data_IF_431091489010
#
_entry.id   IF_431091489010
#
_cell.length_a   1.000
_cell.length_b   1.000
_cell.length_c   1.000
_cell.angle_alpha   90.00
_cell.angle_beta   90.00
_cell.angle_gamma   90.00
#
_symmetry.space_group_name_H-M   'P 1'
#
loop_
_entity.id
_entity.type
_entity.pdbx_description
1 polymer ?
#
# COMPACT_ATOMS: atom_id res chain seq x y z
N UNK A 1 -6.48 1.46 -26.13
CA UNK A 1 -4.92 0.82 -26.67
C UNK A 1 -4.25 1.75 -26.39
N UNK A 2 -3.78 1.79 -25.16
CA UNK A 2 -2.68 3.20 -24.77
C UNK A 2 -2.81 3.08 -23.71
N UNK A 3 -1.28 3.20 -23.17
CA UNK A 3 -0.14 2.02 -23.05
C UNK A 3 0.62 2.27 -21.75
N UNK A 4 1.06 0.73 -21.57
CA UNK A 4 1.77 0.58 -20.69
C UNK A 4 3.10 1.32 -20.11
N UNK A 5 3.41 2.21 -21.73
CA UNK A 5 4.44 3.08 -21.84
C UNK A 5 4.38 4.27 -20.44
N UNK A 6 2.71 4.60 -20.16
CA UNK A 6 2.79 6.09 -19.66
C UNK A 6 2.56 5.86 -18.18
N UNK A 7 2.42 5.11 -17.45
CA UNK A 7 2.58 4.65 -16.46
C UNK A 7 3.85 4.81 -15.65
N UNK A 8 4.67 4.17 -16.36
CA UNK A 8 6.02 3.75 -16.76
C UNK A 8 6.93 5.28 -16.66
N UNK A 9 6.24 5.99 -17.81
CA UNK A 9 6.91 7.62 -17.41
C UNK A 9 6.53 8.24 -16.43
N UNK A 10 5.40 8.63 -15.97
CA UNK A 10 4.81 8.91 -14.69
C UNK A 10 5.96 8.75 -13.19
N UNK A 11 6.29 7.10 -13.35
CA UNK A 11 7.36 6.68 -12.58
C UNK A 11 8.92 6.43 -12.55
N UNK A 12 8.80 7.63 -13.74
CA UNK A 12 10.66 7.56 -14.10
C UNK A 12 10.69 8.84 -13.51
N UNK A 13 9.88 9.89 -12.83
CA UNK A 13 10.38 10.97 -11.78
C UNK A 13 9.74 10.87 -10.81
N UNK A 14 10.16 11.59 -9.86
CA UNK A 14 10.03 11.52 -8.04
C UNK A 14 9.18 13.17 -8.40
N UNK A 15 7.66 13.39 -7.71
CA UNK A 15 7.33 14.73 -8.08
C UNK A 15 7.98 15.12 -6.75
N UNK A 16 8.04 16.67 -6.91
CA UNK A 16 8.81 18.19 -6.43
C UNK A 16 10.15 17.89 -6.41
N UNK A 17 10.91 17.03 -6.88
CA UNK A 17 12.54 17.27 -7.27
C UNK A 17 12.67 17.81 -8.58
N UNK A 18 11.26 18.79 -9.49
CA UNK A 18 11.66 19.04 -11.35
C UNK A 18 12.59 18.54 -12.20
N UNK A 19 14.27 18.67 -12.21
CA UNK A 19 15.11 18.62 -13.20
C UNK A 19 16.09 17.81 -11.58
N UNK A 20 15.60 17.96 -10.99
CA UNK A 20 17.22 17.46 -9.83
C UNK A 20 17.00 16.25 -9.32
N UNK A 21 16.41 15.52 -10.48
CA UNK A 21 15.79 13.95 -10.43
C UNK A 21 17.20 13.14 -9.96
N UNK A 22 16.72 11.96 -9.19
CA UNK A 22 17.81 11.12 -8.57
C UNK A 22 18.26 10.30 -9.71
N UNK A 23 19.47 9.33 -10.02
CA UNK A 23 19.26 8.27 -10.97
C UNK A 23 18.35 6.85 -10.69
N UNK A 24 18.05 6.53 -11.62
CA UNK A 24 16.82 5.75 -12.43
C UNK A 24 16.58 4.74 -11.37
N UNK A 25 17.46 4.01 -11.09
CA UNK A 25 17.31 2.94 -9.66
C UNK A 25 16.99 3.73 -8.34
N UNK A 26 17.76 4.81 -8.05
CA UNK A 26 16.63 5.57 -6.79
C UNK A 26 15.36 5.79 -6.81
N UNK A 27 15.14 6.24 -8.40
CA UNK A 27 14.19 6.60 -8.59
C UNK A 27 12.67 4.88 -8.26
N UNK A 28 13.31 3.93 -8.57
CA UNK A 28 12.59 2.49 -8.94
C UNK A 28 12.35 1.97 -7.53
N UNK A 29 13.27 2.38 -6.74
CA UNK A 29 13.50 2.25 -5.22
C UNK A 29 12.75 2.65 -4.57
N UNK A 30 12.30 4.41 -4.70
CA UNK A 30 11.56 5.36 -4.37
C UNK A 30 10.50 4.99 -4.56
N UNK A 31 10.02 4.37 -6.21
CA UNK A 31 7.92 4.33 -5.95
C UNK A 31 8.16 2.68 -5.51
N UNK A 32 9.31 2.06 -5.41
CA UNK A 32 8.87 0.81 -4.78
C UNK A 32 8.66 0.89 -2.89
N UNK A 33 9.07 1.46 -2.13
CA UNK A 33 8.49 2.28 -0.82
C UNK A 33 7.64 3.29 -0.84
N UNK A 34 7.22 3.93 -1.82
CA UNK A 34 6.10 4.27 -2.08
C UNK A 34 4.83 3.27 -2.38
N UNK A 35 5.27 2.53 -3.06
CA UNK A 35 4.01 1.30 -3.39
C UNK A 35 3.56 0.58 -2.14
N UNK A 36 4.39 0.61 -1.00
CA UNK A 36 4.72 -0.18 0.33
C UNK A 36 4.24 0.50 1.20
N UNK A 37 4.16 1.90 1.17
CA UNK A 37 3.47 3.16 2.11
C UNK A 37 2.18 3.49 1.21
N UNK A 38 1.23 3.35 0.17
CA UNK A 38 0.28 2.66 -0.10
C UNK A 38 -0.42 1.86 0.28
N UNK A 39 0.35 1.08 0.45
CA UNK A 39 -0.13 -0.37 1.19
C UNK A 39 -0.36 0.28 2.71
N UNK A 40 0.08 0.89 3.30
CA UNK A 40 -0.46 0.93 4.79
C UNK A 40 0.87 0.29 5.73
N UNK A 41 2.10 0.62 4.54
CA UNK A 41 2.77 -0.47 5.84
C UNK A 41 4.21 1.05 5.51
N UNK A 42 4.51 1.03 6.67
CA UNK A 42 5.71 2.40 6.68
C UNK A 42 7.01 1.92 6.91
N UNK A 43 7.61 2.03 5.90
CA UNK A 43 9.58 1.92 5.94
C UNK A 43 9.91 3.03 7.01
N UNK A 44 10.64 2.25 7.73
CA UNK A 44 10.98 2.70 9.25
C UNK A 44 12.45 3.30 8.94
N UNK A 45 13.30 1.96 8.52
CA UNK A 45 14.79 1.87 8.31
C UNK A 45 15.03 1.39 7.03
N UNK A 46 15.85 1.48 6.32
CA UNK A 46 16.36 1.07 4.94
C UNK A 46 18.29 1.23 5.20
N UNK A 47 18.55 0.03 5.67
CA UNK A 47 19.98 -0.16 5.89
C UNK A 47 20.84 -1.13 4.95
N UNK A 48 22.03 -1.22 4.71
CA UNK A 48 22.84 -2.28 4.25
C UNK A 48 23.82 -2.43 4.58
N UNK A 49 24.84 -3.57 5.10
CA UNK A 49 25.79 -4.10 5.49
C UNK A 49 26.78 -4.49 4.50
N UNK A 50 27.95 -4.04 4.39
CA UNK A 50 28.62 -4.12 2.84
C UNK A 50 29.47 -5.20 3.43
N UNK A 51 29.97 -5.53 4.79
CA UNK A 51 30.30 -6.94 5.08
C UNK A 51 29.82 -7.97 4.47
N UNK A 52 28.75 -7.77 4.70
CA UNK A 52 27.93 -9.18 4.99
C UNK A 52 27.16 -9.17 3.13
N UNK A 53 27.21 -8.17 2.72
CA UNK A 53 26.23 -7.92 1.13
C UNK A 53 24.87 -8.19 1.61
N UNK A 54 24.32 -7.53 2.91
CA UNK A 54 23.09 -7.69 3.52
C UNK A 54 22.27 -6.46 3.43
N UNK A 55 21.11 -6.30 3.13
CA UNK A 55 19.95 -5.11 3.03
C UNK A 55 19.02 -5.41 4.43
N UNK A 56 18.62 -4.57 5.00
CA UNK A 56 17.63 -4.60 5.75
C UNK A 56 16.55 -3.54 5.89
N UNK A 57 15.48 -3.69 5.55
CA UNK A 57 14.31 -2.87 5.19
C UNK A 57 13.75 -3.70 6.70
N UNK A 58 13.51 -2.18 7.47
CA UNK A 58 12.47 -2.26 8.61
C UNK A 58 11.29 -1.33 8.55
N UNK A 59 9.56 -2.24 8.48
CA UNK A 59 8.59 -1.47 8.46
C UNK A 59 7.35 -1.71 9.24
N UNK A 60 6.83 -0.86 9.54
CA UNK A 60 5.69 -1.10 10.44
C UNK A 60 4.55 -1.33 9.16
N UNK A 61 3.78 -2.91 9.97
CA UNK A 61 2.42 -3.01 9.46
C UNK A 61 1.51 -1.76 9.62
N UNK A 62 0.01 -2.58 8.99
CA UNK A 62 -0.93 -1.56 8.98
C UNK A 62 -1.23 -1.56 10.62
N UNK A 63 -0.79 -3.08 11.01
CA UNK A 63 -1.26 -3.16 12.58
C UNK A 63 -0.34 -2.71 13.72
N UNK A 64 0.64 -1.66 13.06
CA UNK A 64 1.51 -1.43 13.88
C UNK A 64 2.71 -2.24 14.57
N UNK A 65 2.59 -3.30 14.35
CA UNK A 65 3.95 -4.25 14.03
C UNK A 65 4.97 -4.23 13.43
N UNK A 66 5.83 -4.23 13.84
CA UNK A 66 7.18 -3.97 13.58
C UNK A 66 7.61 -5.70 12.55
N UNK A 67 8.25 -5.56 11.40
CA UNK A 67 8.72 -6.47 10.73
C UNK A 67 9.74 -6.17 9.96
N UNK A 68 11.03 -6.92 9.90
CA UNK A 68 12.43 -6.83 9.69
C UNK A 68 12.41 -7.60 8.39
N UNK A 69 12.74 -7.60 7.21
CA UNK A 69 13.29 -8.27 5.79
C UNK A 69 14.72 -7.85 5.44
N UNK A 70 15.39 -9.11 5.43
CA UNK A 70 17.10 -8.62 5.32
C UNK A 70 17.02 -9.51 3.40
N UNK A 71 17.71 -9.15 3.01
CA UNK A 71 17.93 -9.17 1.48
C UNK A 71 19.25 -9.44 1.65
N UNK A 72 20.20 -11.16 1.04
CA UNK A 72 21.69 -11.13 0.95
C UNK A 72 21.67 -11.56 -0.52
N UNK A 73 22.22 -10.37 -1.04
CA UNK A 73 22.67 -10.02 -2.37
C UNK A 73 23.91 -11.16 -2.85
N UNK A 74 24.76 -11.63 -2.16
CA UNK A 74 25.57 -12.90 -2.96
C UNK A 74 24.76 -14.21 -2.82
N UNK A 75 23.66 -14.15 -2.02
CA UNK A 75 23.24 -15.71 -2.13
C UNK A 75 21.73 -15.36 -2.75
N UNK A 76 21.43 -14.14 -3.21
CA UNK A 76 20.64 -13.56 -3.75
C UNK A 76 19.03 -14.24 -3.50
N UNK A 77 18.95 -14.42 -2.01
CA UNK A 77 17.78 -14.62 -1.44
C UNK A 77 17.65 -13.26 0.11
N UNK A 78 16.19 -13.67 0.27
CA UNK A 78 15.69 -13.22 1.71
C UNK A 78 16.30 -14.20 2.63
N UNK A 79 16.54 -14.17 3.47
CA UNK A 79 16.70 -14.40 5.19
C UNK A 79 15.35 -14.50 5.55
N UNK A 80 14.77 -15.98 6.25
CA UNK A 80 13.59 -15.67 6.47
C UNK A 80 12.84 -14.95 7.71
N UNK A 81 12.07 -14.73 7.62
CA UNK A 81 11.32 -13.88 8.55
C UNK A 81 9.34 -14.04 7.77
N UNK A 82 8.90 -14.14 9.08
CA UNK A 82 7.35 -14.50 9.25
C UNK A 82 6.81 -13.42 8.60
N UNK A 83 6.51 -13.01 7.37
CA UNK A 83 5.95 -12.11 6.66
C UNK A 83 4.40 -12.59 6.74
N UNK A 84 3.32 -11.59 7.06
CA UNK A 84 1.97 -12.39 7.74
C UNK A 84 0.83 -12.71 5.96
N UNK A 85 1.35 -11.58 4.74
CA UNK A 85 0.77 -11.73 3.30
C UNK A 85 2.11 -11.80 2.42
N UNK A 86 1.51 -12.53 1.33
CA UNK A 86 2.45 -13.02 0.21
C UNK A 86 2.55 -11.89 -0.63
N UNK A 87 1.46 -10.80 -0.16
CA UNK A 87 1.80 -9.61 -1.46
C UNK A 87 2.73 -8.18 -0.75
N UNK A 88 2.24 -8.45 0.40
CA UNK A 88 2.76 -7.30 1.29
C UNK A 88 4.69 -8.01 1.56
N UNK A 89 4.80 -9.25 1.54
CA UNK A 89 5.99 -10.20 1.63
C UNK A 89 6.98 -9.65 0.34
N UNK A 90 6.16 -9.82 -0.74
CA UNK A 90 6.98 -9.54 -2.57
C UNK A 90 7.31 -8.65 -2.56
N UNK A 91 6.68 -7.24 -1.82
CA UNK A 91 6.94 -5.84 -2.04
C UNK A 91 7.93 -5.46 -1.01
N UNK A 92 7.91 -5.83 0.26
CA UNK A 92 9.25 -5.63 1.27
C UNK A 92 10.25 -6.34 0.29
N UNK A 93 10.42 -7.31 0.04
CA UNK A 93 10.89 -8.19 -0.48
C UNK A 93 11.80 -7.34 -2.10
N UNK A 94 11.17 -6.82 -2.82
CA UNK A 94 11.46 -5.78 -4.23
C UNK A 94 12.11 -4.82 -2.79
N UNK A 95 11.47 -4.21 -1.70
CA UNK A 95 12.30 -2.65 -1.61
C UNK A 95 13.84 -3.33 -1.14
N UNK A 96 13.59 -4.27 -0.24
CA UNK A 96 14.97 -5.31 0.17
C UNK A 96 16.07 -5.19 -0.93
N UNK A 97 15.49 -6.08 -2.09
CA UNK A 97 16.37 -6.03 -3.18
C UNK A 97 17.31 -4.55 -3.73
N UNK A 98 15.99 -3.52 -3.90
CA UNK A 98 16.39 -2.57 -3.61
C UNK A 98 17.61 -2.04 -3.73
N UNK A 99 17.40 -1.70 -1.89
CA UNK A 99 18.43 -1.37 -0.88
C UNK A 99 19.40 -2.27 -1.22
N UNK A 100 19.55 -3.45 -1.29
CA UNK A 100 21.05 -4.35 -1.37
C UNK A 100 21.90 -3.98 -2.73
N UNK A 101 20.76 -3.74 -3.95
CA UNK A 101 21.47 -3.51 -4.96
C UNK A 101 22.38 -2.01 -4.97
N UNK A 102 21.40 -0.89 -4.36
CA UNK A 102 21.92 0.60 -3.90
C UNK A 102 23.01 0.44 -2.77
N UNK A 103 23.17 -0.10 -2.07
CA UNK A 103 23.89 -0.38 -0.80
C UNK A 103 25.05 -1.10 -1.81
N UNK A 104 25.14 -1.93 -2.24
CA UNK A 104 26.28 -2.64 -3.29
C UNK A 104 26.88 -1.29 -3.95
N UNK A 105 25.81 -0.25 -4.55
CA UNK A 105 26.65 0.63 -5.38
C UNK A 105 27.38 1.40 -4.49
N UNK A 106 26.53 2.20 -3.61
CA UNK A 106 27.78 2.81 -3.27
C UNK A 106 28.80 2.20 -1.91
N UNK A 107 29.07 1.28 -1.86
CA UNK A 107 30.19 0.40 -1.60
C UNK A 107 31.31 0.76 -2.84
N UNK A 108 30.74 0.34 -3.71
CA UNK A 108 31.74 0.33 -4.92
C UNK A 108 32.07 1.71 -5.76
N UNK A 109 31.54 2.81 -5.43
CA UNK A 109 30.97 3.76 -6.38
C UNK A 109 31.70 5.28 -5.37
N UNK A 110 31.20 5.04 -4.35
CA UNK A 110 31.06 5.68 -3.25
C UNK A 110 29.51 7.21 -3.56
N UNK A 111 28.50 6.43 -4.39
CA UNK A 111 27.55 7.63 -4.72
C UNK A 111 26.60 8.22 -4.02
N UNK A 112 27.03 7.49 -2.83
CA UNK A 112 25.55 7.78 -1.55
C UNK A 112 24.02 7.62 -2.24
N UNK A 113 23.71 6.20 -2.89
CA UNK A 113 22.16 6.24 -3.70
C UNK A 113 21.80 6.12 -2.85
N UNK A 114 21.79 5.08 -1.69
CA UNK A 114 21.00 4.37 -0.64
C UNK A 114 20.72 5.26 0.55
N UNK A 115 21.71 6.40 0.10
CA UNK A 115 21.46 7.50 1.23
C UNK A 115 20.48 8.70 0.86
N UNK A 116 20.51 8.54 -0.03
CA UNK A 116 19.94 9.70 -1.08
C UNK A 116 17.96 9.11 -0.52
N UNK A 117 17.93 7.87 -1.31
CA UNK A 117 16.69 6.82 -1.11
C UNK A 117 15.69 6.84 0.33
N UNK A 118 16.72 6.83 1.59
CA UNK A 118 16.60 7.41 2.63
C UNK A 118 16.47 8.77 3.48
N UNK A 119 16.62 9.44 2.60
CA UNK A 119 16.51 11.04 3.08
C UNK A 119 15.09 11.06 2.30
N UNK A 120 14.65 11.00 0.71
CA UNK A 120 13.43 10.75 -0.43
C UNK A 120 12.49 10.11 0.61
N UNK A 121 12.39 9.02 1.13
CA UNK A 121 11.53 8.10 1.86
C UNK A 121 10.97 8.69 3.11
N UNK A 122 12.18 9.26 4.06
CA UNK A 122 11.81 10.17 5.14
C UNK A 122 11.05 11.55 5.21
N UNK A 123 11.29 12.46 3.92
CA UNK A 123 11.30 13.02 3.68
C UNK A 123 9.13 13.24 2.33
N UNK A 124 9.27 12.51 1.53
CA UNK A 124 8.16 12.20 1.10
C UNK A 124 7.21 11.17 1.46
N UNK A 125 7.75 9.86 1.94
CA UNK A 125 6.97 9.13 2.27
C UNK A 125 6.28 8.62 3.41
N UNK A 126 7.40 9.26 4.03
CA UNK A 126 7.27 9.30 6.06
C UNK A 126 6.02 10.26 6.55
N UNK A 127 5.38 11.30 5.46
CA UNK A 127 4.52 11.68 6.39
C UNK A 127 3.13 11.25 5.77
N UNK A 128 1.95 11.38 6.75
CA UNK A 128 1.02 10.21 6.96
C UNK A 128 -0.25 10.83 6.04
N UNK A 129 0.34 12.16 5.22
CA UNK A 129 -0.59 12.77 4.34
C UNK A 129 -0.56 13.07 2.94
N UNK A 130 0.12 12.06 2.14
CA UNK A 130 0.53 11.65 0.54
C UNK A 130 -0.51 10.77 -0.19
N UNK A 131 -1.41 10.06 1.01
CA UNK A 131 -2.39 9.21 0.55
C UNK A 131 -3.30 9.71 -0.23
N UNK A 132 -3.92 10.72 0.12
CA UNK A 132 -5.56 11.45 -0.08
C UNK A 132 -5.88 11.06 -1.37
N UNK A 133 -4.79 10.85 -2.72
CA UNK A 133 -5.94 10.49 -3.85
C UNK A 133 -6.35 9.40 -3.90
N UNK A 134 -6.10 8.12 -3.38
CA UNK A 134 -6.66 7.20 -3.59
C UNK A 134 -8.31 6.97 -2.38
N UNK A 135 -7.78 7.63 -1.58
CA UNK A 135 -8.92 7.73 -0.31
C UNK A 135 -10.26 8.33 -1.06
N UNK A 136 -10.27 9.28 -1.85
CA UNK A 136 -11.03 10.39 -2.25
C UNK A 136 -12.18 9.66 -3.48
N UNK A 137 -11.56 8.15 -3.77
CA UNK A 137 -11.93 7.36 -5.11
C UNK A 137 -13.81 7.92 -4.86
N UNK A 138 -14.25 8.21 -5.65
CA UNK A 138 -15.55 8.46 -5.67
C UNK A 138 -16.84 8.07 -7.51
N UNK A 139 -15.46 6.91 -7.98
CA UNK A 139 -16.19 6.46 -9.31
C UNK A 139 -17.14 5.58 -8.96
N UNK A 140 -17.33 5.25 -10.08
CA UNK A 140 -18.37 4.05 -9.78
C UNK A 140 -17.78 2.62 -9.44
N UNK A 141 -18.16 1.92 -8.69
CA UNK A 141 -18.05 0.36 -8.52
C UNK A 141 -18.27 -0.70 -9.58
N UNK A 142 -17.59 -0.40 -10.36
CA UNK A 142 -16.99 -2.16 -11.44
C UNK A 142 -18.32 -3.05 -11.26
N UNK A 143 -18.98 -3.37 -11.57
CA UNK A 143 -19.83 -4.38 -11.48
C UNK A 143 -21.31 -4.29 -10.84
N UNK A 144 -21.51 -2.80 -10.90
CA UNK A 144 -22.94 -2.56 -9.72
C UNK A 144 -23.45 -1.94 -10.94
N UNK A 145 -25.60 -2.10 -11.12
CA UNK A 145 -25.58 -1.02 -12.22
C UNK A 145 -25.80 0.37 -11.61
N UNK A 146 -25.80 1.17 -12.99
CA UNK A 146 -26.29 2.29 -12.34
C UNK A 146 -27.18 2.59 -11.02
N UNK A 147 -28.42 1.98 -11.09
CA UNK A 147 -29.71 2.25 -10.15
C UNK A 147 -29.22 1.78 -8.29
N UNK A 148 -27.84 0.95 -8.62
CA UNK A 148 -27.51 0.30 -7.23
C UNK A 148 -26.22 0.67 -7.29
N UNK A 149 -25.68 1.66 -7.79
CA UNK A 149 -24.72 2.20 -7.50
C UNK A 149 -24.93 3.20 -6.13
N UNK A 150 -24.21 2.46 -5.06
CA UNK A 150 -23.83 3.25 -3.50
C UNK A 150 -23.56 4.80 -3.72
N UNK A 151 -24.31 5.73 -2.50
CA UNK A 151 -23.85 7.07 -2.96
C UNK A 151 -22.30 7.87 -2.80
N UNK A 152 -21.44 8.82 -2.74
CA UNK A 152 -19.84 8.94 -2.70
C UNK A 152 -19.02 8.39 -1.71
N UNK A 153 -19.57 8.50 -0.72
CA UNK A 153 -19.44 7.81 0.90
C UNK A 153 -19.45 6.27 0.94
N UNK A 154 -20.05 5.32 0.00
CA UNK A 154 -20.28 4.33 -0.05
C UNK A 154 -19.65 3.96 -1.27
N UNK A 155 -19.52 4.59 -2.24
CA UNK A 155 -17.92 4.33 -3.22
C UNK A 155 -16.95 4.32 -2.63
N UNK A 156 -16.63 5.34 -1.96
CA UNK A 156 -15.02 5.43 -1.13
C UNK A 156 -14.72 4.35 -0.35
N UNK A 157 -15.62 3.75 0.35
CA UNK A 157 -15.84 2.67 0.94
C UNK A 157 -15.69 1.44 0.54
N UNK A 158 -16.10 1.32 -0.85
CA UNK A 158 -15.91 0.24 -1.49
C UNK A 158 -14.56 -0.40 -2.33
N UNK A 159 -14.26 1.25 -3.05
CA UNK A 159 -12.81 1.39 -3.49
C UNK A 159 -11.36 0.96 -1.73
N UNK A 160 -12.03 1.62 -1.10
CA UNK A 160 -11.00 0.79 -0.19
C UNK A 160 -11.08 -0.23 0.28
N UNK A 161 -12.30 -1.45 0.61
CA UNK A 161 -12.63 -2.50 1.07
C UNK A 161 -11.52 -3.36 -1.02
N UNK A 162 -12.10 -2.81 -1.28
CA UNK A 162 -11.54 -2.98 -3.08
C UNK A 162 -9.93 -3.39 -2.78
N UNK A 163 -9.26 -2.42 -2.08
CA UNK A 163 -7.80 -1.73 -1.78
C UNK A 163 -7.17 -3.07 -1.04
N UNK A 164 -8.44 -3.34 0.25
CA UNK A 164 -7.91 -4.43 1.04
C UNK A 164 -7.78 -5.70 0.71
N UNK A 165 -8.61 -5.90 0.24
CA UNK A 165 -9.41 -7.30 -0.56
C UNK A 165 -8.32 -7.97 -1.69
N UNK A 166 -8.20 -6.79 -2.47
CA UNK A 166 -7.29 -7.51 -4.02
C UNK A 166 -5.64 -7.48 -3.28
N UNK A 167 -5.46 -5.96 -3.01
CA UNK A 167 -4.10 -5.64 -2.56
C UNK A 167 -3.21 -6.51 -1.92
N UNK A 168 -4.10 -6.68 -0.51
CA UNK A 168 -3.27 -7.47 0.55
C UNK A 168 -4.47 -8.62 0.89
N UNK A 169 -5.23 -9.35 0.16
CA UNK A 169 -5.83 -10.42 0.01
C UNK A 169 -6.75 -10.54 1.56
N UNK A 170 -6.88 -9.87 2.47
CA UNK A 170 -7.37 -9.69 3.35
C UNK A 170 -9.54 -9.72 3.05
N UNK A 171 -9.72 -10.55 4.39
CA UNK A 171 -11.06 -10.80 4.46
C UNK A 171 -12.06 -10.03 5.43
N UNK A 172 -12.85 -8.96 4.26
CA UNK A 172 -13.56 -8.16 5.67
C UNK A 172 -14.54 -8.51 5.96
N UNK A 173 -15.15 -8.25 7.11
CA UNK A 173 -16.23 -8.96 7.78
C UNK A 173 -17.05 -7.57 8.51
N UNK A 174 -18.08 -8.01 9.19
CA UNK A 174 -18.86 -7.04 9.87
C UNK A 174 -18.75 -5.66 9.94
N UNK A 175 -18.92 -5.17 8.77
CA UNK A 175 -18.78 -3.81 8.22
C UNK A 175 -20.23 -2.96 9.44
N UNK A 176 -19.55 -1.79 9.84
CA UNK A 176 -20.04 -0.78 10.55
C UNK A 176 -20.92 -1.81 12.00
N UNK A 177 -20.92 -2.54 12.56
CA UNK A 177 -21.71 -3.72 13.50
C UNK A 177 -20.74 -3.15 14.67
N UNK A 178 -21.67 -3.13 15.21
CA UNK A 178 -21.77 -3.19 17.27
C UNK A 178 -20.18 -4.00 17.36
N UNK A 179 -19.95 -5.34 17.07
CA UNK A 179 -19.32 -5.85 17.25
C UNK A 179 -17.54 -5.51 16.97
N UNK A 180 -17.30 -4.73 15.69
CA UNK A 180 -16.52 -4.19 15.34
C UNK A 180 -16.78 -2.78 16.35
N UNK A 181 -16.79 -2.03 16.72
CA UNK A 181 -17.42 -0.50 17.54
C UNK A 181 -18.05 0.40 15.98
N UNK A 182 -18.58 -0.15 15.57
CA UNK A 182 -19.01 0.45 14.19
C UNK A 182 -17.70 1.02 13.10
N UNK A 183 -16.79 -0.13 13.39
CA UNK A 183 -15.46 -0.23 12.68
C UNK A 183 -16.21 -1.49 11.61
N UNK A 184 -14.98 -2.38 11.89
CA UNK A 184 -14.71 -3.67 11.05
C UNK A 184 -13.92 -4.96 11.47
N UNK A 185 -14.05 -5.85 10.93
CA UNK A 185 -13.48 -6.89 11.08
C UNK A 185 -12.80 -7.41 10.39
N UNK A 186 -11.33 -7.51 10.24
CA UNK A 186 -10.58 -8.39 9.29
C UNK A 186 -9.64 -9.88 9.17
N UNK A 187 -10.01 -10.72 8.86
CA UNK A 187 -8.77 -11.77 8.66
C UNK A 187 -7.90 -11.42 7.69
N UNK A 188 -6.82 -10.73 8.60
CA UNK A 188 -5.74 -10.78 7.93
C UNK A 188 -4.38 -11.99 7.20
N UNK A 189 -3.95 -11.70 5.93
CA UNK A 189 -3.21 -13.81 6.03
C UNK A 189 -2.33 -13.53 6.75
N UNK A 190 -1.71 -15.03 7.23
CA UNK A 190 -0.44 -14.74 7.90
C UNK A 190 -0.62 -13.99 9.39
N UNK A 191 -1.82 -13.55 9.82
CA UNK A 191 -1.75 -12.92 11.04
C UNK A 191 -3.44 -12.73 11.55
N UNK A 192 -3.47 -12.97 13.00
CA UNK A 192 -5.17 -13.01 14.05
C UNK A 192 -5.85 -12.07 13.05
N UNK A 193 -7.05 -12.50 13.16
CA UNK A 193 -7.70 -11.70 12.94
C UNK A 193 -8.30 -10.21 13.69
N UNK A 194 -8.28 -8.92 12.94
CA UNK A 194 -8.17 -7.96 13.91
C UNK A 194 -9.26 -6.86 13.72
N UNK A 195 -9.68 -6.63 14.84
CA UNK A 195 -10.73 -6.11 14.95
C UNK A 195 -10.35 -3.96 14.58
N UNK A 196 -11.16 -3.35 13.89
CA UNK A 196 -10.47 -2.02 14.02
C UNK A 196 -11.74 -0.89 13.69
N UNK A 197 -11.81 -0.08 15.27
CA UNK A 197 -13.15 0.43 15.50
C UNK A 197 -13.15 1.83 15.05
N UNK A 198 -14.31 2.19 15.09
CA UNK A 198 -14.14 3.33 14.07
C UNK A 198 -13.97 4.51 15.12
N UNK A 199 -13.96 4.46 16.52
CA UNK A 199 -13.00 5.30 17.58
C UNK A 199 -11.32 4.91 17.22
N UNK A 200 -11.04 4.41 16.55
CA UNK A 200 -8.82 4.02 16.27
C UNK A 200 -8.57 5.32 15.53
N UNK A 201 -7.43 5.94 16.19
CA UNK A 201 -6.46 6.78 15.82
C UNK A 201 -6.28 6.62 13.72
N UNK A 202 -6.53 7.97 13.18
CA UNK A 202 -6.31 7.85 12.21
C UNK A 202 -4.73 8.06 11.91
N UNK A 203 -4.17 6.45 11.29
CA UNK A 203 -2.31 6.44 11.11
C UNK A 203 -2.07 6.85 9.64
N UNK A 204 -3.12 7.22 8.69
CA UNK A 204 -2.87 7.37 7.28
C UNK A 204 -2.97 6.03 6.17
N UNK A 205 -3.96 4.90 7.12
CA UNK A 205 -3.83 3.25 6.41
C UNK A 205 -5.15 3.54 5.55
N UNK A 206 -5.29 2.53 4.42
CA UNK A 206 -6.93 2.14 3.95
C UNK A 206 -7.83 2.15 5.25
N UNK A 207 -7.25 0.86 5.85
CA UNK A 207 -7.87 0.33 7.44
C UNK A 207 -8.57 1.75 7.79
N UNK A 208 -7.69 2.15 8.42
CA UNK A 208 -8.48 3.35 9.07
C UNK A 208 -8.93 4.24 8.97
N UNK A 209 -8.49 4.36 7.74
CA UNK A 209 -10.11 5.19 6.97
C UNK A 209 -11.12 4.53 6.55
N UNK A 210 -11.33 3.65 6.31
CA UNK A 210 -12.51 2.42 6.29
C UNK A 210 -12.79 2.93 7.80
N UNK A 211 -12.32 2.13 8.66
CA UNK A 211 -12.89 1.92 10.33
C UNK A 211 -13.49 3.52 10.27
N UNK A 212 -12.66 4.44 10.18
CA UNK A 212 -13.53 5.84 10.67
C UNK A 212 -14.53 6.31 10.04
N UNK A 213 -14.98 5.81 8.65
CA UNK A 213 -15.87 6.11 7.48
C UNK A 213 -16.98 5.97 7.79
N UNK A 214 -16.95 3.92 8.52
CA UNK A 214 -18.22 3.50 8.46
C UNK A 214 -19.37 3.87 9.20
N UNK A 215 -19.37 4.72 10.20
CA UNK A 215 -20.61 5.49 10.98
C UNK A 215 -21.00 6.21 9.65
N UNK A 216 -20.32 6.85 8.90
CA UNK A 216 -20.88 8.00 8.15
C UNK A 216 -21.35 7.91 6.99
N UNK A 217 -21.66 6.04 6.59
CA UNK A 217 -21.66 5.34 6.01
C UNK A 217 -23.68 5.21 5.71
N UNK A 218 -24.36 5.24 4.55
CA UNK A 218 -25.32 4.71 4.69
C UNK A 218 -25.81 3.59 4.87
N UNK A 219 -26.58 3.49 6.14
CA UNK A 219 -27.06 1.86 6.49
C UNK A 219 -27.60 0.68 4.65
N UNK A 220 -27.87 1.35 4.16
CA UNK A 220 -28.14 1.17 2.69
C UNK A 220 -27.19 0.51 2.27
N UNK A 221 -25.73 1.35 1.97
CA UNK A 221 -24.88 1.39 1.17
C UNK A 221 -24.01 -0.14 1.93
N UNK A 222 -23.81 0.21 3.37
CA UNK A 222 -23.33 -0.73 4.01
C UNK A 222 -23.88 -2.42 3.82
N UNK A 223 -24.77 -2.69 3.89
CA UNK A 223 -25.73 -3.61 3.54
C UNK A 223 -25.21 -4.37 2.10
N UNK A 224 -25.14 -3.04 1.05
CA UNK A 224 -24.68 -3.35 -0.48
C UNK A 224 -22.97 -3.86 -0.60
N UNK A 225 -22.22 -3.21 -0.08
CA UNK A 225 -20.73 -3.30 0.59
C UNK A 225 -20.76 -4.90 1.22
N UNK A 226 -21.32 -5.15 2.40
CA UNK A 226 -20.90 -6.05 3.15
C UNK A 226 -21.52 -7.78 2.66
N UNK A 227 -22.14 -7.35 1.22
CA UNK A 227 -22.59 -8.86 0.25
C UNK A 227 -21.64 -9.14 -0.83
N UNK A 228 -20.68 -9.59 -0.09
CA UNK A 228 -19.26 -9.97 -0.86
C UNK A 228 -20.17 -11.18 -2.76
N UNK A 229 -20.53 -11.74 -2.69
CA UNK A 229 -21.98 -12.16 -4.09
C UNK A 229 -22.21 -10.87 -5.18
N UNK A 230 -22.16 -9.77 -4.55
CA UNK A 230 -22.90 -8.72 -5.27
C UNK A 230 -21.39 -8.24 -5.65
N UNK A 231 -19.76 -8.11 -5.14
CA UNK A 231 -18.76 -7.23 -5.46
C UNK A 231 -17.61 -7.95 -5.12
N UNK A 232 -17.15 -9.17 -6.73
CA UNK A 232 -16.06 -9.69 -6.61
C UNK A 232 -14.74 -8.19 -6.53
N UNK A 233 -14.63 -7.71 -5.46
CA UNK A 233 -13.73 -6.71 -4.49
C UNK A 233 -12.43 -6.79 -5.35
N UNK A 234 -11.73 -8.17 -6.12
CA UNK A 234 -10.72 -8.28 -6.56
C UNK A 234 -10.88 -7.60 -7.93
N UNK A 235 -12.08 -7.56 -8.65
CA UNK A 235 -12.53 -7.83 -10.14
C UNK A 235 -12.97 -6.09 -9.69
N UNK A 236 -13.48 -5.38 -8.79
CA UNK A 236 -13.68 -4.38 -8.89
C UNK A 236 -12.23 -3.56 -9.10
N UNK A 237 -11.11 -3.39 -8.04
CA UNK A 237 -9.88 -3.66 -7.64
C UNK A 237 -9.03 -3.67 -9.62
N UNK A 238 -9.39 -4.63 -10.08
CA UNK A 238 -8.20 -4.77 -11.30
C UNK A 238 -9.12 -3.83 -12.30
N UNK A 239 -10.78 -3.53 -12.48
CA UNK A 239 -10.99 -2.96 -13.21
C UNK A 239 -10.65 -1.60 -13.18
N UNK A 240 -10.42 -0.81 -12.02
CA UNK A 240 -10.09 0.47 -11.36
C UNK A 240 -8.98 1.00 -11.60
N UNK A 241 -8.15 0.17 -11.75
CA UNK A 241 -6.70 0.15 -12.60
C UNK A 241 -6.78 0.86 -13.73
N UNK A 242 -7.94 0.99 -14.51
CA UNK A 242 -7.38 0.67 -16.00
C UNK A 242 -8.22 2.44 -16.53
N UNK A 243 -8.56 2.99 -15.84
CA UNK A 243 -9.68 4.68 -16.38
C UNK A 243 -8.99 5.47 -15.69
N UNK A 244 -7.89 5.70 -16.19
CA UNK A 244 -7.48 7.51 -15.38
C UNK A 244 -6.91 7.72 -17.25
N UNK A 245 -8.24 8.30 -17.84
CA UNK A 245 -8.12 8.22 -19.16
C UNK A 245 -9.71 9.63 -19.07
N UNK A 246 -9.94 10.72 -19.72
CA UNK A 246 -11.11 11.66 -20.42
C UNK A 246 -11.52 11.89 -19.33
N UNK A 247 -11.42 13.28 -18.98
CA UNK A 247 -11.40 14.35 -19.58
C UNK A 247 -10.59 15.84 -19.56
#
# INVERSE_FOLDING_TARGET
>A
MTRPAQQSADRQHIPGLGEDQPPAEVIHAYWAAADLAESGWHAKRLEFDAHTATAFVTAHTPTRRTVTVSWDLRGNRAAHHQIPSRAASQRLIRLAQAVASLGQNDAETCEEWLTQLCWLVQWQVGAPHVHHRNWQRTDLLPGLPDNEQPRSRGRIAGWLIAQLVAEYGWRVRHLGEDIAGGGFIADIPGDVCAVFPAAMEYDGTAAAALARMLPTVPPRDLGLLANLDYLDYRAVWTVGGGTGGSR
#
